data_IF_553202333382
#
_entry.id   IF_553202333382
#
_cell.length_a   1.000
_cell.length_b   1.000
_cell.length_c   1.000
_cell.angle_alpha   90.00
_cell.angle_beta   90.00
_cell.angle_gamma   90.00
#
_symmetry.space_group_name_H-M   'P 1'
#
loop_
_entity.id
_entity.type
_entity.pdbx_description
1 polymer ?
#
# COMPACT_ATOMS: atom_id res chain seq x y z
N UNK A 1 -11.02 -2.80 12.72
CA UNK A 1 -11.75 -3.68 12.11
C UNK A 1 -10.83 -4.71 11.33
N UNK A 2 -10.45 -3.75 10.42
CA UNK A 2 -8.97 -4.05 9.23
C UNK A 2 -8.05 -4.71 10.30
N UNK A 3 -7.31 -3.96 10.95
CA UNK A 3 -6.42 -4.15 12.09
C UNK A 3 -6.29 -5.58 12.49
N UNK A 4 -7.17 -5.66 12.71
CA UNK A 4 -7.50 -7.03 13.68
C UNK A 4 -7.21 -8.35 12.87
N UNK A 5 -8.24 -8.29 11.58
CA UNK A 5 -8.44 -9.48 10.63
C UNK A 5 -6.98 -9.59 10.16
N UNK A 6 -5.95 -8.76 9.80
CA UNK A 6 -5.18 -8.49 9.48
C UNK A 6 -3.88 -9.37 10.57
N UNK A 7 -4.38 -9.52 11.70
CA UNK A 7 -3.13 -9.79 12.99
C UNK A 7 -3.46 -11.32 12.76
N UNK A 8 -5.06 -11.70 12.60
CA UNK A 8 -5.54 -13.33 12.90
C UNK A 8 -4.92 -13.99 11.32
N UNK A 9 -4.91 -13.32 10.22
CA UNK A 9 -4.35 -14.18 9.17
C UNK A 9 -3.00 -13.83 9.31
N UNK A 10 -1.99 -13.15 9.97
CA UNK A 10 -0.76 -12.62 9.98
C UNK A 10 -0.56 -14.31 11.36
N UNK A 11 -0.96 -14.75 12.06
CA UNK A 11 -0.69 -15.68 12.73
C UNK A 11 -1.49 -16.85 12.76
N UNK A 12 -2.55 -17.21 11.65
CA UNK A 12 -3.01 -18.42 10.69
C UNK A 12 -1.67 -18.88 10.19
N UNK A 13 -0.92 -17.38 9.12
CA UNK A 13 -0.08 -17.88 8.02
C UNK A 13 1.75 -18.41 9.05
N UNK A 14 1.46 -17.60 9.95
CA UNK A 14 2.64 -18.02 10.42
C UNK A 14 2.81 -19.63 11.29
N UNK A 15 1.49 -20.12 11.42
CA UNK A 15 1.31 -21.47 11.65
C UNK A 15 1.71 -22.57 10.55
N UNK A 16 1.31 -22.00 8.84
CA UNK A 16 1.80 -23.13 8.24
C UNK A 16 2.90 -23.07 7.54
N UNK A 17 4.07 -22.42 8.15
CA UNK A 17 5.22 -22.08 7.29
C UNK A 17 5.67 -21.80 6.02
N UNK A 18 4.32 -20.83 5.84
CA UNK A 18 4.55 -20.08 4.31
C UNK A 18 4.80 -18.62 5.51
N UNK A 19 6.55 -18.15 5.54
CA UNK A 19 6.60 -16.57 5.84
C UNK A 19 6.18 -15.91 5.19
N UNK A 20 4.93 -15.61 5.36
CA UNK A 20 4.57 -14.27 5.01
C UNK A 20 3.70 -13.14 5.79
N UNK A 21 5.08 -12.28 5.70
CA UNK A 21 4.27 -11.13 7.16
C UNK A 21 3.81 -9.86 5.78
N UNK A 22 2.84 -9.29 6.42
CA UNK A 22 1.33 -8.54 6.39
C UNK A 22 1.41 -7.07 6.98
N UNK A 23 1.96 -6.35 5.91
CA UNK A 23 2.22 -5.09 6.64
C UNK A 23 0.98 -3.77 5.89
N UNK A 24 0.81 -2.54 6.35
CA UNK A 24 0.03 -1.31 6.16
C UNK A 24 1.07 -0.69 5.85
N UNK A 25 0.96 0.56 4.72
CA UNK A 25 1.53 1.43 4.35
C UNK A 25 0.96 2.42 4.82
N UNK A 26 1.31 3.67 6.18
CA UNK A 26 -0.06 4.58 6.38
C UNK A 26 0.65 5.96 5.54
N UNK A 27 1.92 5.93 5.21
CA UNK A 27 2.36 7.27 4.75
C UNK A 27 1.75 7.65 3.84
N UNK A 28 1.06 6.54 2.79
CA UNK A 28 0.36 7.15 1.42
C UNK A 28 -1.09 7.64 1.89
N UNK A 29 -2.00 7.29 3.01
CA UNK A 29 -3.22 7.66 3.33
C UNK A 29 -3.54 6.62 2.12
N UNK A 30 -3.23 5.67 2.31
CA UNK A 30 -3.62 4.43 0.69
C UNK A 30 -3.71 3.14 1.72
N UNK A 31 -4.32 2.47 1.96
CA UNK A 31 -4.40 1.03 2.50
C UNK A 31 -3.01 0.11 1.86
N UNK A 32 -1.89 -0.36 1.86
CA UNK A 32 -0.79 -1.09 1.27
C UNK A 32 -0.36 -1.99 1.62
N UNK A 33 -1.38 -3.33 0.92
CA UNK A 33 -0.82 -4.34 2.04
C UNK A 33 0.21 -5.06 1.25
N UNK A 34 1.67 -5.34 1.77
CA UNK A 34 2.68 -5.63 1.58
C UNK A 34 2.88 -7.66 1.98
N UNK A 35 3.42 -8.20 1.23
CA UNK A 35 3.75 -10.30 1.47
C UNK A 35 5.01 -10.06 1.05
N UNK A 36 5.99 -10.17 2.37
CA UNK A 36 7.18 -10.41 2.18
C UNK A 36 7.46 -11.92 2.91
N UNK A 37 8.69 -11.95 2.13
CA UNK A 37 9.67 -13.32 2.36
C UNK A 37 10.36 -13.29 3.72
N UNK A 38 10.39 -13.28 4.87
CA UNK A 38 11.45 -13.23 5.41
C UNK A 38 12.93 -14.12 6.08
N UNK A 39 12.79 -15.04 4.78
CA UNK A 39 14.15 -15.77 4.64
C UNK A 39 15.00 -14.60 4.07
N UNK A 40 14.65 -13.47 3.61
CA UNK A 40 15.52 -13.27 2.46
C UNK A 40 15.48 -11.47 2.15
N UNK A 41 14.01 -11.17 3.09
CA UNK A 41 13.19 -10.07 3.01
C UNK A 41 12.46 -9.53 1.17
N UNK A 42 12.42 -10.47 0.61
CA UNK A 42 12.06 -9.88 -0.50
C UNK A 42 10.54 -10.08 -0.89
N UNK A 43 9.59 -8.97 -1.36
CA UNK A 43 8.19 -8.59 -1.12
C UNK A 43 7.44 -9.73 -2.61
N UNK A 44 7.17 -10.56 -2.24
CA UNK A 44 6.44 -11.78 -2.59
C UNK A 44 4.87 -10.88 -3.68
N UNK A 45 4.69 -10.00 -2.93
CA UNK A 45 2.97 -9.14 -3.29
C UNK A 45 2.88 -8.59 -2.94
N UNK A 46 1.83 -7.45 -3.45
CA UNK A 46 1.53 -5.96 -3.50
C UNK A 46 0.04 -5.95 -3.25
N UNK A 47 -0.99 -5.61 -2.53
CA UNK A 47 -2.67 -5.31 -2.60
C UNK A 47 -2.66 -3.92 -2.33
N UNK A 48 -3.26 -2.86 -2.91
CA UNK A 48 -3.02 -2.73 -4.25
C UNK A 48 -1.30 -2.62 -4.71
N UNK A 49 -1.19 -3.12 -6.41
CA UNK A 49 -0.35 -3.58 -6.97
C UNK A 49 0.83 -2.37 -7.15
N UNK A 50 2.13 -2.37 -7.46
CA UNK A 50 2.36 -0.68 -7.61
C UNK A 50 2.12 -0.29 -8.47
N UNK A 51 2.02 -1.05 -9.72
CA UNK A 51 1.67 0.08 -11.11
C UNK A 51 -0.29 1.20 -10.28
N UNK A 52 -0.84 -0.10 -9.45
CA UNK A 52 -1.97 0.93 -9.39
C UNK A 52 -1.57 2.12 -8.40
N UNK A 53 -0.83 2.47 -7.71
CA UNK A 53 -0.37 2.90 -6.87
C UNK A 53 0.52 4.06 -7.38
N UNK A 54 1.16 3.63 -8.18
CA UNK A 54 1.96 4.52 -9.18
C UNK A 54 1.06 5.44 -9.87
N UNK A 55 0.05 4.78 -10.14
CA UNK A 55 -1.34 5.68 -11.53
C UNK A 55 -2.35 6.70 -10.31
N UNK A 56 -2.22 5.64 -8.91
CA UNK A 56 -3.46 6.73 -8.36
C UNK A 56 -2.11 8.12 -7.58
N UNK A 57 -1.42 7.59 -7.74
CA UNK A 57 -0.09 8.96 -7.51
C UNK A 57 0.02 10.33 -8.27
N UNK A 58 -0.40 9.21 -9.59
CA UNK A 58 -0.18 10.54 -11.06
C UNK A 58 -1.75 11.15 -11.46
N UNK A 59 -2.58 10.16 -10.83
CA UNK A 59 -4.04 11.35 -11.01
C UNK A 59 -3.96 11.99 -9.95
N UNK A 60 -3.57 11.74 -8.67
CA UNK A 60 -3.55 13.41 -7.37
C UNK A 60 -2.69 13.79 -8.16
N UNK A 61 -1.70 14.22 -8.87
CA UNK A 61 -0.90 14.94 -8.87
C UNK A 61 -1.79 15.80 -10.56
N UNK A 62 -2.09 15.12 -10.99
CA UNK A 62 -2.68 15.94 -12.27
C UNK A 62 -4.15 16.91 -11.78
N UNK A 63 -4.86 16.37 -10.87
CA UNK A 63 -5.72 16.87 -10.25
C UNK A 63 -5.11 18.35 -9.29
N UNK A 64 -3.86 18.60 -8.72
CA UNK A 64 -3.49 19.49 -7.95
C UNK A 64 -2.66 20.14 -9.22
N UNK A 65 -2.66 20.04 -10.40
CA UNK A 65 -2.01 20.97 -11.54
C UNK A 65 -3.05 21.97 -11.67
N UNK A 66 -4.27 21.17 -11.50
CA UNK A 66 -5.72 22.34 -12.46
C UNK A 66 -5.85 23.02 -11.20
N UNK A 67 -5.33 22.94 -9.84
CA UNK A 67 -5.81 23.95 -9.00
C UNK A 67 -5.05 25.08 -8.83
N UNK A 68 -3.67 24.85 -9.29
CA UNK A 68 -2.68 26.05 -8.80
C UNK A 68 -2.64 27.07 -10.10
N UNK A 69 -3.24 26.44 -11.60
CA UNK A 69 -2.93 27.00 -12.57
C UNK A 69 -4.14 28.68 -12.37
N UNK A 70 -5.41 28.59 -11.56
CA UNK A 70 -5.89 29.25 -11.95
C UNK A 70 -5.93 30.66 -10.56
N UNK A 71 -5.06 31.09 -9.90
CA UNK A 71 -4.88 31.70 -8.87
C UNK A 71 -3.84 32.97 -9.61
N UNK A 72 -3.41 32.82 -10.50
CA UNK A 72 -2.15 34.13 -10.83
C UNK A 72 -2.59 34.73 -12.41
N UNK A 73 -3.82 35.08 -12.85
CA UNK A 73 -4.17 36.33 -12.89
C UNK A 73 -5.42 37.36 -12.45
N UNK A 74 -5.35 37.88 -11.35
CA UNK A 74 -6.82 39.37 -11.92
C UNK A 74 -5.79 40.37 -10.60
#
# INVERSE_FOLDING_TARGET
MLDQALVQVNDYLQSQSRTLQFSIDQSTHQTIIKVIDQSNGQVLRQIPPESMVALAQRLQEMRHVETTGVAVKT
#
